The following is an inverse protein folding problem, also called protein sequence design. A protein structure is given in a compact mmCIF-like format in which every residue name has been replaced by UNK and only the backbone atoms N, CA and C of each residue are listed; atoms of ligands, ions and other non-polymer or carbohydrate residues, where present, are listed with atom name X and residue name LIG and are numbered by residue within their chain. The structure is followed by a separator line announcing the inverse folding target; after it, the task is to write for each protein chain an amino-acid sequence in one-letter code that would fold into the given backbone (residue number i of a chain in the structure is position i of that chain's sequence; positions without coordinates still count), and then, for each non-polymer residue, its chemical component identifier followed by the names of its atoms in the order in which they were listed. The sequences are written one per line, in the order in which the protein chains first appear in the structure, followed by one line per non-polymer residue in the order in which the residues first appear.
data_IF_501816078729
#
_entry.id   IF_501816078729
#
_cell.length_a   1.000
_cell.length_b   1.000
_cell.length_c   1.000
_cell.angle_alpha   90.00
_cell.angle_beta   90.00
_cell.angle_gamma   90.00
#
_symmetry.space_group_name_H-M   'P 1'
#
loop_
_entity.id
_entity.type
_entity.pdbx_description
1 polymer ?
#
# COMPACT_ATOMS: atom_id res chain seq x y z
N UNK A 1 16.89 -18.32 9.32
CA UNK A 1 16.73 -19.05 8.03
C UNK A 1 15.87 -18.17 6.72
N UNK A 2 16.13 -17.68 6.08
CA UNK A 2 15.31 -16.71 5.28
C UNK A 2 14.44 -16.98 4.02
N UNK A 3 13.19 -18.01 4.65
CA UNK A 3 12.67 -18.25 3.43
C UNK A 3 11.77 -16.91 2.59
N UNK A 4 11.57 -16.39 1.70
CA UNK A 4 10.79 -15.46 1.16
C UNK A 4 9.45 -15.83 1.13
N UNK A 5 8.41 -15.12 1.54
CA UNK A 5 7.19 -15.53 1.11
C UNK A 5 6.65 -15.48 0.19
N UNK A 6 5.66 -16.38 -0.14
CA UNK A 6 5.13 -17.13 -1.48
C UNK A 6 3.47 -16.72 -1.23
N UNK A 7 3.02 -16.12 -2.53
CA UNK A 7 1.33 -15.44 -2.21
C UNK A 7 0.60 -16.66 -3.15
N UNK A 8 -0.32 -17.23 -2.93
CA UNK A 8 -1.05 -18.20 -3.20
C UNK A 8 -2.49 -17.71 -4.07
N UNK A 9 -2.84 -17.43 -5.02
CA UNK A 9 -3.67 -16.95 -5.60
C UNK A 9 -4.49 -17.82 -6.04
N UNK A 10 -6.04 -18.19 -5.13
CA UNK A 10 -7.03 -18.94 -5.77
C UNK A 10 -8.45 -17.97 -6.35
N UNK A 11 -8.08 -18.81 -7.45
CA UNK A 11 -9.11 -17.54 -8.73
C UNK A 11 -9.77 -18.26 -9.81
N UNK A 12 -11.12 -18.19 -10.66
CA UNK A 12 -11.34 -18.68 -11.64
C UNK A 12 -11.36 -17.39 -12.68
N UNK A 13 -10.96 -16.21 -12.14
CA UNK A 13 -11.30 -15.20 -12.47
C UNK A 13 -10.33 -14.56 -12.91
N UNK A 14 -9.78 -14.42 -15.04
CA UNK A 14 -8.65 -14.09 -15.77
C UNK A 14 -8.16 -12.62 -15.90
N UNK A 15 -8.95 -12.21 -14.89
CA UNK A 15 -8.40 -10.86 -14.44
C UNK A 15 -7.40 -10.72 -13.01
N UNK A 16 -8.35 -11.82 -12.19
CA UNK A 16 -7.80 -11.56 -11.16
C UNK A 16 -6.45 -12.39 -10.98
N UNK A 17 -6.24 -13.42 -11.84
CA UNK A 17 -5.00 -14.74 -12.03
C UNK A 17 -3.66 -13.50 -12.84
N UNK A 18 -4.30 -12.53 -13.13
CA UNK A 18 -3.09 -11.65 -13.66
C UNK A 18 -2.04 -10.80 -12.48
N UNK A 19 -2.71 -11.04 -11.27
CA UNK A 19 -2.13 -10.11 -10.09
C UNK A 19 -0.72 -11.04 -9.54
N UNK A 20 -0.53 -11.94 -10.37
CA UNK A 20 0.48 -13.29 -10.21
C UNK A 20 1.77 -12.31 -10.37
N UNK A 21 1.35 -11.78 -11.83
CA UNK A 21 2.33 -11.31 -13.13
C UNK A 21 2.40 -10.25 -12.61
N UNK A 22 1.51 -9.40 -12.07
CA UNK A 22 1.90 -8.20 -11.21
C UNK A 22 2.35 -8.02 -9.79
N UNK A 23 2.77 -9.23 -9.09
CA UNK A 23 3.42 -9.34 -7.90
C UNK A 23 4.64 -9.95 -8.18
N UNK A 24 4.89 -10.87 -9.24
CA UNK A 24 6.35 -10.70 -9.90
C UNK A 24 7.07 -9.84 -10.18
N UNK A 25 6.74 -8.58 -10.99
CA UNK A 25 7.05 -7.36 -10.94
C UNK A 25 7.76 -6.64 -10.00
N UNK A 26 6.67 -6.91 -8.76
CA UNK A 26 7.27 -6.09 -7.43
C UNK A 26 8.40 -7.48 -6.53
N UNK A 27 8.62 -8.23 -7.38
CA UNK A 27 9.98 -9.39 -6.56
C UNK A 27 9.21 -10.05 -5.13
N UNK A 28 7.71 -10.23 -5.85
CA UNK A 28 6.98 -11.40 -4.61
C UNK A 28 6.47 -12.89 -5.65
N UNK A 29 6.94 -13.52 -4.90
CA UNK A 29 6.63 -15.02 -5.45
C UNK A 29 5.25 -15.33 -5.60
N UNK A 30 4.40 -15.04 -6.81
CA UNK A 30 3.30 -15.80 -6.84
C UNK A 30 2.71 -16.52 -7.59
N UNK A 31 1.98 -17.76 -7.38
CA UNK A 31 0.93 -18.28 -7.81
C UNK A 31 -0.12 -18.80 -8.49
N UNK A 32 -0.62 -18.38 -8.86
CA UNK A 32 -2.11 -18.43 -9.69
C UNK A 32 -3.20 -20.02 -9.48
N UNK A 33 -3.81 -20.10 -8.89
CA UNK A 33 -4.06 -21.83 -8.81
C UNK A 33 -6.24 -21.75 -9.15
N UNK A 34 -6.31 -22.66 -10.00
CA UNK A 34 -7.97 -22.72 -10.57
C UNK A 34 -8.47 -24.10 -9.43
N UNK A 35 -7.66 -25.01 -8.92
CA UNK A 35 -8.25 -26.22 -8.39
C UNK A 35 -7.40 -26.25 -6.54
N UNK A 36 -8.21 -27.03 -6.14
CA UNK A 36 -7.55 -27.16 -4.71
C UNK A 36 -6.68 -28.17 -4.35
N UNK A 37 -6.54 -29.21 -5.28
CA UNK A 37 -5.12 -29.96 -5.36
C UNK A 37 -3.72 -28.95 -5.43
N UNK A 38 -4.05 -28.54 -6.21
CA UNK A 38 -2.64 -27.33 -6.70
C UNK A 38 -2.55 -26.44 -5.57
N UNK A 39 -3.37 -25.74 -4.79
CA UNK A 39 -3.48 -24.66 -3.59
C UNK A 39 -3.01 -25.82 -3.05
N UNK A 40 -3.71 -26.96 -2.24
CA UNK A 40 -2.88 -27.54 -1.47
C UNK A 40 -1.38 -27.89 -1.28
N UNK A 41 -1.28 -27.94 -2.83
CA UNK A 41 0.21 -28.52 -3.07
C UNK A 41 1.33 -27.25 -2.65
N UNK A 42 0.56 -25.85 -3.01
CA UNK A 42 1.44 -24.93 -3.43
C UNK A 42 2.18 -24.03 -1.69
N UNK A 43 0.62 -24.15 -1.06
CA UNK A 43 0.42 -24.19 0.62
C UNK A 43 1.54 -24.83 1.28
N UNK A 44 1.18 -26.04 1.09
CA UNK A 44 2.38 -27.08 1.60
C UNK A 44 3.77 -27.06 1.13
N UNK A 45 3.98 -26.55 -0.03
CA UNK A 45 5.47 -25.98 -0.45
C UNK A 45 5.95 -24.93 0.12
N UNK A 46 5.52 -23.86 0.49
CA UNK A 46 5.34 -22.49 0.96
C UNK A 46 5.82 -22.86 2.25
N UNK A 47 7.34 -22.39 3.08
CA UNK A 47 7.43 -22.21 4.35
C UNK A 47 6.52 -21.00 5.29
N UNK A 48 6.85 -19.90 4.09
CA UNK A 48 5.89 -18.51 4.50
C UNK A 48 4.61 -18.28 3.23
N UNK A 49 3.37 -18.50 3.63
CA UNK A 49 2.16 -18.29 2.83
C UNK A 49 1.68 -17.01 2.92
N UNK A 50 0.94 -16.45 2.12
CA UNK A 50 -0.08 -15.41 1.91
C UNK A 50 -1.13 -16.15 0.73
N UNK A 51 -2.29 -16.22 1.05
CA UNK A 51 -3.41 -16.73 -0.13
C UNK A 51 -3.91 -15.26 -0.14
N UNK A 52 -4.34 -15.35 -1.59
CA UNK A 52 -5.46 -14.70 -2.13
C UNK A 52 -6.67 -15.27 -2.50
N UNK A 53 -7.98 -14.86 -1.81
CA UNK A 53 -8.95 -15.64 -2.59
C UNK A 53 -9.89 -14.93 -2.83
N UNK A 54 -10.52 -15.41 -3.98
CA UNK A 54 -11.77 -15.29 -4.71
C UNK A 54 -12.86 -15.59 -4.09
N UNK A 55 -14.04 -14.65 -3.74
CA UNK A 55 -15.29 -15.30 -2.93
C UNK A 55 -15.96 -15.52 -4.31
N UNK A 56 -15.79 -15.60 -5.70
CA UNK A 56 -16.79 -15.83 -6.49
C UNK A 56 -16.31 -17.55 -6.81
N UNK A 57 -15.78 -18.02 -5.96
CA UNK A 57 -15.35 -19.48 -6.57
C UNK A 57 -16.54 -20.90 -6.35
N UNK A 58 -16.71 -21.57 -6.83
CA UNK A 58 -18.10 -22.85 -6.75
C UNK A 58 -17.78 -22.82 -5.19
N UNK A 59 -19.07 -23.56 -4.56
CA UNK A 59 -19.38 -23.56 -3.03
C UNK A 59 -18.51 -24.72 -2.66
N UNK A 60 -18.08 -25.88 -3.61
CA UNK A 60 -17.42 -27.07 -2.77
C UNK A 60 -15.79 -26.27 -2.62
N UNK A 61 -15.17 -25.85 -3.55
CA UNK A 61 -13.79 -25.68 -3.93
C UNK A 61 -13.92 -24.37 -2.45
N UNK A 62 -14.60 -23.09 -2.70
CA UNK A 62 -14.81 -22.00 -1.65
C UNK A 62 -14.38 -23.25 -0.13
N UNK A 63 -15.35 -23.81 -0.10
CA UNK A 63 -15.39 -24.36 1.16
C UNK A 63 -14.60 -25.25 1.66
N UNK A 64 -13.29 -26.18 0.59
CA UNK A 64 -12.16 -26.77 0.90
C UNK A 64 -10.98 -25.66 1.11
N UNK A 65 -10.92 -24.49 0.35
CA UNK A 65 -9.85 -24.14 0.41
C UNK A 65 -10.18 -23.38 2.04
N UNK A 66 -11.59 -22.73 2.18
CA UNK A 66 -11.41 -22.13 3.51
C UNK A 66 -10.83 -22.89 4.68
N UNK A 67 -11.42 -24.25 4.60
CA UNK A 67 -11.26 -24.58 5.63
C UNK A 67 -9.58 -25.17 5.89
N UNK A 68 -8.82 -25.20 4.59
CA UNK A 68 -7.57 -25.03 4.36
C UNK A 68 -6.66 -24.13 5.19
N UNK A 69 -7.26 -22.96 4.74
CA UNK A 69 -6.80 -21.72 5.25
C UNK A 69 -6.66 -21.20 6.72
N UNK A 70 -8.22 -21.98 7.24
CA UNK A 70 -8.24 -21.78 8.86
C UNK A 70 -7.68 -23.24 9.86
N UNK A 71 -6.95 -24.22 8.90
CA UNK A 71 -6.20 -24.83 9.74
C UNK A 71 -5.72 -24.96 11.27
N UNK A 72 -4.79 -26.00 11.61
CA UNK A 72 -4.38 -25.55 12.39
C UNK A 72 -3.12 -24.71 12.97
N UNK A 73 -2.36 -24.09 11.50
CA UNK A 73 -1.74 -23.28 11.19
C UNK A 73 -2.30 -22.11 10.35
N UNK A 74 -3.21 -21.24 10.71
CA UNK A 74 -3.93 -20.29 10.12
C UNK A 74 -2.79 -19.40 8.91
N UNK A 75 -3.61 -19.28 7.86
CA UNK A 75 -2.68 -18.77 6.69
C UNK A 75 -3.18 -17.01 6.74
N UNK A 76 -2.27 -16.53 6.41
CA UNK A 76 -2.93 -14.77 6.53
C UNK A 76 -3.47 -14.71 4.80
N UNK A 77 -4.83 -14.54 4.87
CA UNK A 77 -5.36 -14.47 3.64
C UNK A 77 -5.91 -12.87 3.50
N UNK A 78 -6.21 -12.84 1.71
CA UNK A 78 -7.00 -11.46 1.52
C UNK A 78 -8.44 -12.39 0.53
N UNK A 79 -9.17 -12.18 0.77
CA UNK A 79 -10.64 -12.82 0.51
C UNK A 79 -11.00 -11.46 -0.20
N UNK A 80 -11.48 -11.73 -1.51
CA UNK A 80 -12.20 -11.06 -2.63
C UNK A 80 -13.52 -11.06 -2.70
N UNK A 81 -14.58 -10.13 -2.23
CA UNK A 81 -15.54 -10.85 -1.64
C UNK A 81 -16.53 -9.60 -2.71
N UNK A 82 -18.23 -9.74 -3.28
CA UNK A 82 -18.59 -8.65 -3.56
C UNK A 82 -19.05 -7.26 -2.61
N UNK A 83 -19.45 -6.52 -2.76
CA UNK A 83 -19.94 -5.18 -2.19
C UNK A 83 -20.59 -5.88 -1.38
N UNK A 84 -21.80 -6.54 -1.68
CA UNK A 84 -22.41 -6.54 -0.32
C UNK A 84 -22.10 -6.89 0.78
N UNK A 85 -21.12 -8.87 0.20
CA UNK A 85 -20.78 -9.38 1.40
C UNK A 85 -20.33 -8.70 2.04
N UNK A 86 -18.91 -7.81 1.43
CA UNK A 86 -18.02 -6.57 2.21
C UNK A 86 -18.67 -5.84 3.16
N UNK A 87 -20.22 -5.54 3.01
CA UNK A 87 -20.41 -5.06 4.07
C UNK A 87 -20.78 -5.42 5.50
N UNK A 88 -21.12 -6.66 4.89
CA UNK A 88 -22.16 -7.43 5.69
C UNK A 88 -20.21 -8.36 6.85
N UNK A 89 -19.54 -8.65 6.28
CA UNK A 89 -18.24 -9.43 6.84
C UNK A 89 -17.01 -8.34 7.35
N UNK A 90 -16.68 -6.96 6.74
CA UNK A 90 -15.91 -6.17 6.88
C UNK A 90 -16.05 -5.72 8.36
N UNK A 91 -17.55 -5.74 8.78
CA UNK A 91 -18.20 -4.71 9.91
C UNK A 91 -18.21 -6.13 11.03
N UNK A 92 -18.12 -7.35 10.87
CA UNK A 92 -18.42 -8.01 11.36
C UNK A 92 -17.42 -8.10 12.68
N UNK A 93 -17.77 -8.26 13.93
CA UNK A 93 -16.76 -8.19 15.22
C UNK A 93 -15.79 -9.55 15.46
N UNK A 94 -16.53 -10.80 14.76
CA UNK A 94 -15.55 -11.66 15.28
C UNK A 94 -15.00 -12.40 13.93
N UNK A 95 -14.80 -11.44 12.97
CA UNK A 95 -14.16 -12.01 11.62
C UNK A 95 -12.39 -12.29 12.01
N UNK A 96 -12.49 -12.99 11.35
CA UNK A 96 -10.57 -14.49 12.08
C UNK A 96 -9.78 -12.96 11.63
N UNK A 97 -8.68 -13.19 12.42
CA UNK A 97 -8.15 -12.24 12.70
C UNK A 97 -6.97 -11.50 11.51
N UNK A 98 -7.22 -13.44 10.75
CA UNK A 98 -5.45 -13.41 9.81
C UNK A 98 -6.02 -13.10 8.53
N UNK A 99 -7.92 -12.52 8.39
CA UNK A 99 -8.68 -12.84 6.86
C UNK A 99 -8.62 -11.18 6.49
N UNK A 100 -8.36 -10.31 5.92
CA UNK A 100 -8.54 -9.12 5.40
C UNK A 100 -9.81 -9.56 4.30
N UNK A 101 -10.27 -8.65 4.18
CA UNK A 101 -11.46 -8.27 3.23
C UNK A 101 -11.18 -7.23 2.25
N UNK A 102 -11.74 -7.14 0.78
CA UNK A 102 -11.80 -6.45 -0.28
C UNK A 102 -13.16 -6.65 -1.07
N UNK A 103 -13.81 -5.49 -1.58
CA UNK A 103 -14.30 -5.38 -2.34
C UNK A 103 -14.35 -5.54 -3.74
N UNK A 104 -14.73 -6.74 -4.61
CA UNK A 104 -14.64 -6.17 -6.28
C UNK A 104 -15.92 -5.42 -6.80
N UNK A 105 -15.50 -4.40 -7.65
CA UNK A 105 -14.16 -4.69 -8.78
C UNK A 105 -13.17 -4.29 -7.95
N UNK A 106 -11.90 -4.50 -8.07
CA UNK A 106 -10.42 -4.39 -7.31
C UNK A 106 -9.46 -4.29 -8.42
N UNK A 107 -8.92 -3.36 -9.05
CA UNK A 107 -7.86 -2.57 -9.44
C UNK A 107 -6.54 -3.60 -8.75
N UNK A 108 -6.05 -4.43 -10.14
CA UNK A 108 -4.79 -4.77 -9.78
C UNK A 108 -3.55 -4.48 -8.80
N UNK A 109 -3.66 -2.91 -8.86
CA UNK A 109 -2.37 -2.07 -8.26
C UNK A 109 -2.76 -2.19 -6.93
N UNK A 110 -4.38 -1.97 -6.34
CA UNK A 110 -4.82 -1.58 -5.10
C UNK A 110 -4.45 -3.44 -4.73
N UNK A 111 -4.68 -4.50 -5.37
CA UNK A 111 -4.49 -5.97 -5.02
C UNK A 111 -3.20 -6.09 -4.16
N UNK A 112 -2.09 -5.60 -5.13
CA UNK A 112 -0.85 -5.33 -4.66
C UNK A 112 -0.29 -4.37 -4.08
N UNK A 113 -0.76 -3.76 -3.53
CA UNK A 113 -0.91 -3.24 -2.33
C UNK A 113 -1.44 -3.50 -1.19
N UNK A 114 -2.22 -4.54 -1.15
CA UNK A 114 -2.84 -4.66 -0.13
C UNK A 114 -2.55 -6.49 0.53
N UNK A 115 -2.17 -7.41 -0.84
CA UNK A 115 -1.21 -8.07 -0.38
C UNK A 115 0.05 -7.91 0.10
N UNK A 116 0.62 -6.79 0.27
CA UNK A 116 2.00 -6.04 0.62
C UNK A 116 1.53 -6.01 1.99
N UNK A 117 0.14 -5.17 2.20
CA UNK A 117 0.09 -4.80 3.52
C UNK A 117 -0.38 -6.22 4.71
N UNK A 118 -0.94 -7.70 3.83
CA UNK A 118 -1.25 -8.59 4.26
C UNK A 118 0.15 -9.15 5.12
N UNK A 119 0.77 -9.16 3.97
CA UNK A 119 2.54 -9.71 3.89
C UNK A 119 3.07 -9.28 5.51
N UNK A 120 3.04 -7.50 5.59
CA UNK A 120 3.86 -7.32 6.49
C UNK A 120 2.95 -7.38 7.77
N UNK A 121 1.70 -7.26 7.82
CA UNK A 121 1.27 -7.59 8.99
C UNK A 121 1.82 -9.12 9.68
N UNK A 122 1.39 -9.95 8.60
CA UNK A 122 1.74 -11.51 9.00
C UNK A 122 3.57 -11.53 9.43
N UNK A 123 4.42 -10.12 9.46
CA UNK A 123 5.67 -10.04 9.87
C UNK A 123 6.30 -10.78 8.68
N UNK A 124 6.25 -10.54 7.53
CA UNK A 124 6.85 -11.11 6.38
C UNK A 124 7.53 -9.49 5.62
N UNK A 125 8.85 -10.19 5.59
CA UNK A 125 9.78 -9.08 4.87
C UNK A 125 9.80 -8.65 3.17
N UNK A 126 9.30 -7.30 2.71
CA UNK A 126 9.04 -7.43 1.37
C UNK A 126 10.48 -6.87 1.11
N UNK A 127 10.52 -7.38 -0.46
CA UNK A 127 11.70 -7.65 -1.52
C UNK A 127 11.74 -5.85 -1.57
N UNK A 128 12.84 -5.09 -1.61
CA UNK A 128 13.41 -4.19 -1.62
C UNK A 128 13.00 -3.31 -3.30
N UNK A 129 11.89 -2.34 -2.89
CA UNK A 129 11.26 -2.57 -4.13
C UNK A 129 12.32 -1.36 -4.97
N UNK A 130 12.55 -2.13 -5.91
CA UNK A 130 13.46 -1.18 -7.16
C UNK A 130 12.56 -0.78 -8.37
N UNK A 131 11.84 0.50 -7.54
CA UNK A 131 11.59 1.32 -8.44
C UNK A 131 11.86 1.54 -9.46
N UNK A 132 11.00 1.38 -11.27
CA UNK A 132 12.23 0.72 -12.32
C UNK A 132 13.03 2.08 -12.79
N UNK A 133 14.34 1.36 -12.89
CA UNK A 133 15.46 2.01 -13.71
C UNK A 133 14.90 1.03 -15.19
N UNK A 134 13.95 2.03 -16.06
CA UNK A 134 13.32 1.58 -16.99
C UNK A 134 14.91 1.33 -17.96
N UNK A 135 14.63 0.53 -18.25
CA UNK A 135 15.66 -0.04 -19.80
C UNK A 135 15.63 0.92 -20.77
N UNK A 136 16.85 1.81 -20.77
CA UNK A 136 17.32 2.58 -21.61
C UNK A 136 19.02 2.62 -21.39
N UNK A 137 19.87 1.94 -22.43
CA UNK A 137 21.23 2.19 -22.51
C UNK A 137 22.10 3.16 -22.20
N UNK A 138 22.64 2.80 -21.58
CA UNK A 138 24.37 3.90 -21.26
C UNK A 138 25.42 3.27 -19.84
N UNK A 139 26.06 2.62 -20.53
CA UNK A 139 27.31 2.32 -19.49
C UNK A 139 27.72 3.51 -18.93
N UNK A 140 28.26 2.64 -17.62
CA UNK A 140 29.04 3.27 -17.01
C UNK A 140 28.90 4.51 -16.19
N UNK A 141 28.15 4.53 -14.96
CA UNK A 141 28.58 5.70 -13.72
C UNK A 141 27.97 5.36 -12.38
N UNK A 142 28.97 4.55 -11.30
CA UNK A 142 28.63 4.11 -10.09
C UNK A 142 26.90 5.46 -9.62
N UNK A 143 26.11 4.23 -9.26
CA UNK A 143 24.91 5.17 -8.68
C UNK A 143 24.89 4.55 -7.08
N UNK A 144 25.92 4.37 -6.67
CA UNK A 144 26.21 4.35 -4.80
C UNK A 144 25.93 5.23 -4.61
N UNK A 145 24.35 5.92 -4.12
CA UNK A 145 24.00 7.14 -4.16
C UNK A 145 22.52 7.68 -3.85
N UNK A 146 21.60 6.71 -3.89
CA UNK A 146 20.56 7.40 -3.97
C UNK A 146 20.32 6.73 -1.84
N UNK A 147 20.38 8.07 -1.43
CA UNK A 147 20.27 7.97 -0.13
C UNK A 147 18.23 7.83 0.11
N UNK A 148 17.75 6.67 0.17
CA UNK A 148 16.68 6.55 0.36
C UNK A 148 16.14 7.53 1.94
N UNK A 149 14.93 8.44 1.70
CA UNK A 149 14.61 9.30 3.00
C UNK A 149 13.75 8.08 3.24
N UNK A 150 13.51 8.47 4.84
CA UNK A 150 12.65 7.70 5.75
C UNK A 150 11.28 8.52 5.67
N UNK A 151 10.32 7.94 5.29
CA UNK A 151 8.79 8.51 5.58
C UNK A 151 8.26 8.13 6.72
N UNK A 152 7.99 8.55 7.50
CA UNK A 152 6.76 8.54 8.70
C UNK A 152 5.72 9.21 8.78
N UNK A 153 4.66 8.25 8.76
CA UNK A 153 2.75 8.75 8.30
C UNK A 153 2.63 9.00 9.59
N UNK A 154 1.59 10.24 10.39
CA UNK A 154 1.04 10.44 11.42
C UNK A 154 0.09 10.23 11.26
N UNK A 155 -1.13 9.21 11.12
CA UNK A 155 -2.43 8.84 11.10
C UNK A 155 -3.64 8.26 12.42
N UNK A 156 -4.68 8.63 12.32
CA UNK A 156 -5.45 8.41 13.08
C UNK A 156 -7.47 8.51 12.47
N UNK A 157 -7.74 7.49 13.26
CA UNK A 157 -9.60 6.73 12.84
C UNK A 157 -10.25 8.08 13.30
N UNK A 158 -9.33 9.13 14.13
CA UNK A 158 -10.79 10.35 14.91
C UNK A 158 -10.15 11.23 14.11
N UNK A 159 -10.76 12.48 14.28
CA UNK A 159 -10.63 13.83 14.67
C UNK A 159 -10.52 14.80 15.55
N UNK A 160 -9.92 15.32 15.72
CA UNK A 160 -9.35 16.64 16.85
C UNK A 160 -7.99 16.15 17.93
N UNK A 161 -7.76 14.74 17.25
CA UNK A 161 -6.55 13.87 18.46
C UNK A 161 -5.35 14.99 17.81
N UNK A 162 -5.04 15.91 17.25
CA UNK A 162 -3.76 16.18 17.37
C UNK A 162 -2.96 15.83 16.55
N UNK A 163 -3.53 15.02 14.97
CA UNK A 163 -2.71 14.16 13.68
C UNK A 163 -1.80 15.30 13.01
N UNK A 164 -2.18 16.36 13.12
CA UNK A 164 -1.46 18.11 12.32
C UNK A 164 -0.60 18.60 13.04
N UNK A 165 -1.09 18.51 14.76
CA UNK A 165 -0.15 19.38 15.31
C UNK A 165 1.41 18.34 15.85
N UNK A 166 1.00 17.46 15.44
CA UNK A 166 1.76 15.84 16.06
C UNK A 166 2.94 16.41 14.94
N UNK A 167 2.27 15.72 13.60
CA UNK A 167 3.09 16.12 12.54
C UNK A 167 3.92 17.07 12.01
N UNK A 168 3.36 18.42 12.19
CA UNK A 168 4.23 19.89 12.05
C UNK A 168 5.21 20.10 12.82
N UNK A 169 4.82 19.65 14.18
CA UNK A 169 5.78 20.09 14.97
C UNK A 169 7.14 19.02 14.78
N UNK A 170 6.76 17.67 15.15
CA UNK A 170 7.99 16.87 14.18
C UNK A 170 8.62 17.03 13.05
N UNK A 171 8.04 17.67 11.79
CA UNK A 171 8.93 18.22 10.82
C UNK A 171 9.83 18.96 11.77
N UNK A 172 9.17 20.30 12.03
CA UNK A 172 9.98 21.46 12.57
C UNK A 172 11.04 20.73 13.58
N UNK A 173 11.07 20.22 14.36
CA UNK A 173 11.45 19.64 15.52
C UNK A 173 13.07 19.06 14.69
N UNK A 174 12.79 17.89 13.97
CA UNK A 174 13.37 17.44 12.74
C UNK A 174 14.37 18.19 11.52
N UNK A 175 14.21 19.48 11.61
CA UNK A 175 14.50 20.26 11.07
C UNK A 175 15.79 21.30 11.84
N UNK A 176 14.79 21.45 12.58
CA UNK A 176 15.61 22.68 13.99
C UNK A 176 16.98 22.14 14.83
N UNK A 177 16.68 20.52 15.34
CA UNK A 177 17.11 20.85 16.29
C UNK A 177 17.89 19.37 15.74
N UNK A 178 17.90 18.84 14.87
CA UNK A 178 18.71 17.88 13.83
C UNK A 178 19.11 18.01 12.74
N UNK A 179 18.96 19.12 12.50
CA UNK A 179 19.05 19.88 10.98
C UNK A 179 18.48 18.05 9.94
N UNK A 180 17.72 18.08 9.84
CA UNK A 180 17.65 16.52 8.63
C UNK A 180 16.16 17.52 7.69
N UNK A 181 17.11 17.83 6.75
CA UNK A 181 16.00 17.62 4.95
C UNK A 181 14.74 17.02 5.60
N UNK A 182 13.61 17.53 5.73
CA UNK A 182 12.34 17.26 6.19
C UNK A 182 11.20 17.95 5.23
N UNK A 183 10.29 17.25 4.40
CA UNK A 183 9.82 17.28 3.22
C UNK A 183 8.01 16.65 4.47
N UNK A 184 7.27 17.65 5.06
CA UNK A 184 5.99 17.32 5.52
C UNK A 184 5.02 17.37 4.30
N UNK A 185 3.94 16.63 3.88
CA UNK A 185 2.96 16.14 3.34
C UNK A 185 1.96 16.76 4.16
N UNK A 186 0.76 17.04 3.31
CA UNK A 186 -0.54 17.32 3.90
C UNK A 186 -1.76 16.09 2.97
N UNK A 187 -1.55 14.66 3.12
CA UNK A 187 -1.88 13.60 2.69
C UNK A 187 -3.41 13.54 3.03
N UNK A 188 -4.03 14.58 3.90
CA UNK A 188 -5.11 14.48 4.10
C UNK A 188 -5.84 15.88 3.26
N UNK A 189 -6.18 15.10 1.43
CA UNK A 189 -7.02 16.15 1.31
C UNK A 189 -8.11 17.40 0.86
N UNK A 190 -8.99 16.25 1.67
CA UNK A 190 -10.34 17.17 2.04
C UNK A 190 -10.17 17.74 2.91
N UNK A 191 -9.78 17.59 3.98
CA UNK A 191 -9.80 18.46 5.50
C UNK A 191 -8.22 18.76 6.09
N UNK A 192 -6.86 18.89 4.61
CA UNK A 192 -6.04 19.41 5.76
C UNK A 192 -5.60 20.67 5.83
N UNK A 193 -5.16 20.72 7.28
CA UNK A 193 -5.49 21.88 8.26
C UNK A 193 -3.76 22.56 8.32
N UNK A 194 -2.75 21.57 7.48
CA UNK A 194 -1.11 22.04 7.46
C UNK A 194 -0.86 23.65 7.14
N UNK A 195 -1.44 23.95 5.99
CA UNK A 195 -1.30 25.17 5.62
C UNK A 195 -1.71 26.17 6.30
N UNK A 196 -3.13 25.90 7.07
CA UNK A 196 -3.34 26.89 8.41
C UNK A 196 -2.32 27.03 9.32
N UNK A 197 -2.44 26.07 9.76
CA UNK A 197 -1.37 25.68 10.97
C UNK A 197 0.00 26.22 10.93
N UNK A 198 0.86 26.22 9.82
CA UNK A 198 1.70 26.74 9.37
C UNK A 198 1.79 28.10 8.47
N UNK A 199 0.78 28.69 8.47
CA UNK A 199 0.29 29.86 7.80
C UNK A 199 1.15 30.00 6.67
N UNK A 200 1.03 29.28 5.54
CA UNK A 200 1.20 28.76 4.33
C UNK A 200 0.37 28.50 3.10
N UNK A 201 0.37 28.85 1.87
CA UNK A 201 -0.14 28.98 0.94
C UNK A 201 0.14 28.22 -0.58
N UNK A 202 -0.06 27.65 -1.00
CA UNK A 202 0.27 27.17 -2.12
C UNK A 202 -0.76 27.41 -2.96
N UNK A 203 -0.95 27.64 -4.49
CA UNK A 203 -1.14 27.52 -5.46
C UNK A 203 -1.18 26.03 -6.67
N UNK A 204 -0.01 25.34 -5.69
CA UNK A 204 0.01 23.87 -6.91
C UNK A 204 0.33 22.56 -5.02
N UNK A 205 -0.52 21.53 -5.61
CA UNK A 205 -0.46 20.56 -4.39
C UNK A 205 0.07 19.28 -4.72
N UNK A 206 -0.39 18.30 -3.87
CA UNK A 206 0.28 17.23 -3.85
C UNK A 206 -1.07 16.56 -5.31
N UNK A 207 -2.10 17.09 -5.34
CA UNK A 207 -3.12 16.83 -7.01
C UNK A 207 -1.91 17.10 -8.15
N UNK A 208 -1.48 17.90 -8.38
CA UNK A 208 -0.86 18.76 -8.94
C UNK A 208 0.32 17.53 -9.80
N UNK A 209 0.87 16.74 -9.01
CA UNK A 209 2.19 16.31 -8.49
C UNK A 209 1.74 14.92 -9.41
N UNK A 210 0.45 14.10 -8.84
CA UNK A 210 0.05 13.16 -8.91
C UNK A 210 -1.22 13.01 -10.59
N UNK A 211 -1.27 13.85 -11.33
CA UNK A 211 -2.33 14.10 -12.32
C UNK A 211 -2.37 13.25 -13.40
N UNK A 212 -0.74 13.03 -13.57
CA UNK A 212 -0.38 11.98 -15.21
C UNK A 212 -0.14 10.71 -14.72
N UNK A 213 -0.51 10.32 -13.58
CA UNK A 213 -0.11 8.77 -13.66
C UNK A 213 1.27 8.61 -12.61
N UNK A 214 2.27 9.25 -13.38
CA UNK A 214 3.71 9.21 -12.56
C UNK A 214 3.68 10.16 -12.05
N UNK A 215 4.18 9.87 -10.68
CA UNK A 215 4.50 11.61 -10.17
C UNK A 215 6.28 12.86 -10.72
N UNK A 216 5.05 13.84 -11.50
CA UNK A 216 6.30 14.95 -12.49
C UNK A 216 7.06 15.06 -10.61
N UNK A 217 8.20 15.19 -10.99
CA UNK A 217 9.35 15.57 -10.21
C UNK A 217 9.31 17.07 -10.18
N UNK A 218 8.99 17.87 -11.32
CA UNK A 218 9.85 18.98 -11.83
C UNK A 218 8.16 20.09 -11.23
N UNK A 219 6.91 19.09 -11.52
CA UNK A 219 6.02 19.31 -10.67
C UNK A 219 5.91 19.56 -9.60
N UNK A 220 6.55 18.39 -8.59
CA UNK A 220 6.88 18.59 -6.91
C UNK A 220 7.55 19.86 -6.54
N UNK A 221 8.64 19.71 -7.45
CA UNK A 221 9.50 20.86 -6.29
C UNK A 221 8.83 22.06 -6.35
N UNK A 222 7.95 22.57 -8.13
CA UNK A 222 7.24 23.61 -7.87
C UNK A 222 6.04 23.81 -6.92
N UNK A 223 5.62 22.84 -6.48
CA UNK A 223 4.61 22.50 -5.44
C UNK A 223 4.28 22.54 -4.00
N UNK A 224 6.09 22.41 -3.86
CA UNK A 224 6.45 22.34 -2.74
C UNK A 224 6.96 23.77 -2.06
N UNK A 225 6.23 24.43 -0.96
CA UNK A 225 6.31 25.60 -0.15
C UNK A 225 7.50 25.53 0.73
N UNK A 226 8.14 26.64 1.29
CA UNK A 226 9.57 26.40 2.05
C UNK A 226 8.38 27.07 3.32
N UNK A 227 8.59 26.99 4.34
CA UNK A 227 8.14 27.66 5.65
C UNK A 227 9.28 28.28 6.47
N UNK A 228 9.30 29.26 7.27
CA UNK A 228 10.33 30.01 7.94
C UNK A 228 11.08 29.36 8.70
N UNK A 229 10.79 27.95 9.25
CA UNK A 229 11.58 26.76 10.21
C UNK A 229 12.72 25.61 9.03
N UNK A 230 12.83 26.41 7.87
CA UNK A 230 13.74 25.69 7.07
C UNK A 230 12.65 24.40 6.48
N UNK A 231 11.32 23.60 7.24
CA UNK A 231 10.86 22.98 6.39
C UNK A 231 10.01 22.98 5.25
N UNK A 232 10.21 22.26 4.18
CA UNK A 232 9.85 21.69 3.04
C UNK A 232 8.37 21.35 3.06
N UNK A 233 7.57 22.30 2.94
CA UNK A 233 6.26 21.45 2.75
C UNK A 233 5.34 21.61 1.50
N UNK A 234 4.50 20.11 1.61
CA UNK A 234 4.07 19.84 0.28
C UNK A 234 2.10 20.30 0.58
N UNK A 235 1.57 21.12 0.20
CA UNK A 235 0.40 20.98 1.00
C UNK A 235 -1.08 20.73 0.20
N UNK A 236 -2.20 20.41 1.00
CA UNK A 236 -3.27 19.66 0.06
C UNK A 236 -3.57 20.58 -1.17
N UNK A 237 -4.32 20.31 -2.10
CA UNK A 237 -5.05 21.17 -3.01
C UNK A 237 -5.87 22.51 -2.18
N UNK A 238 -5.75 23.85 -3.22
CA UNK A 238 -6.72 24.73 -2.43
C UNK A 238 -7.88 24.69 -2.44
N UNK A 239 -8.90 24.00 -3.35
CA UNK A 239 -10.06 23.39 -3.21
C UNK A 239 -9.83 22.17 -3.44
N UNK A 240 -10.76 21.85 -2.37
CA UNK A 240 -10.98 20.08 -2.18
C UNK A 240 -12.00 19.20 -3.31
N UNK A 241 -12.52 20.44 -4.41
CA UNK A 241 -13.82 20.17 -5.29
C UNK A 241 -12.40 19.60 -6.30
N UNK A 242 -11.43 19.93 -6.30
CA UNK A 242 -10.21 18.93 -7.20
C UNK A 242 -9.66 17.85 -7.36
N UNK A 243 -10.55 17.30 -6.31
CA UNK A 243 -9.92 15.98 -5.82
C UNK A 243 -10.76 15.05 -6.11
N UNK A 244 -12.27 15.23 -6.57
CA UNK A 244 -12.88 14.13 -7.55
C UNK A 244 -12.40 13.72 -9.06
#
# INVERSE_FOLDING_TARGET
MSGQAEVVIVTLDPDIERLAARLHNEGISATSVEQYADARLAIDRAERCVAVVDGDLPSELAAQVQRLLQGPQPIPTLMLVSSESYQQLALNPQRPALVEYVAKPARLDELVLRVKAVMLRAGYELPATSHGSGNGHSEGADLDGFHHGTVTTVFSAKGGVGKTTIAANLAVGLMRFFRRKTLLVDADLWFGDVGVLLNLVSKKSLFDVCSGGEPDLTALQKAVVQHRSGVSVLLRPPDPLFVE
#
